data_IF_700830601838
#
_entry.id   IF_700830601838
#
_cell.length_a   1.000
_cell.length_b   1.000
_cell.length_c   1.000
_cell.angle_alpha   90.00
_cell.angle_beta   90.00
_cell.angle_gamma   90.00
#
_symmetry.space_group_name_H-M   'P 1'
#
loop_
_entity.id
_entity.type
_entity.pdbx_description
1 polymer ?
#
# COMPACT_ATOMS: atom_id res chain seq x y z
N UNK A 1 -0.16 -1.43 14.38
CA UNK A 1 0.22 -0.27 13.10
C UNK A 1 -0.85 -0.01 12.94
N UNK A 2 -2.46 -0.51 12.81
CA UNK A 2 -3.66 -0.21 12.84
C UNK A 2 -4.10 1.30 13.14
N UNK A 3 -3.48 1.08 14.26
CA UNK A 3 -3.92 2.52 15.42
C UNK A 3 -3.30 3.72 14.91
N UNK A 4 -1.87 3.79 14.49
CA UNK A 4 -1.05 4.24 14.20
C UNK A 4 -1.63 4.81 12.68
N UNK A 5 -1.69 3.96 11.86
CA UNK A 5 -2.48 4.61 10.46
C UNK A 5 -3.35 5.54 10.73
N UNK A 6 -4.36 5.12 11.70
CA UNK A 6 -6.01 5.66 12.11
C UNK A 6 -5.39 7.48 12.47
N UNK A 7 -4.57 7.29 13.86
CA UNK A 7 -3.78 8.40 14.20
C UNK A 7 -3.55 9.13 13.31
N UNK A 8 -2.49 8.87 12.45
CA UNK A 8 -2.13 9.62 11.31
C UNK A 8 -2.57 10.05 10.81
N UNK A 9 -3.50 9.41 10.01
CA UNK A 9 -4.23 9.93 9.23
C UNK A 9 -5.21 11.22 9.67
N UNK A 10 -5.85 11.21 10.87
CA UNK A 10 -6.77 12.24 11.63
C UNK A 10 -5.90 12.91 11.44
N UNK A 11 -4.39 13.28 12.29
CA UNK A 11 -3.79 14.28 12.46
C UNK A 11 -3.43 15.11 10.93
N UNK A 12 -3.25 14.27 9.60
CA UNK A 12 -3.17 15.03 8.65
C UNK A 12 -4.49 15.89 8.16
N UNK A 13 -5.85 15.45 8.80
CA UNK A 13 -6.58 15.84 8.26
C UNK A 13 -7.15 17.25 9.31
N UNK A 14 -6.55 16.96 10.63
CA UNK A 14 -6.80 18.40 11.54
C UNK A 14 -6.16 19.62 11.08
N UNK A 15 -4.23 19.04 10.43
CA UNK A 15 -3.78 20.02 9.94
C UNK A 15 -4.16 20.89 8.71
N UNK A 16 -4.88 20.36 7.51
CA UNK A 16 -5.47 20.24 6.81
C UNK A 16 -6.58 21.55 6.94
N UNK A 17 -7.53 21.10 7.25
CA UNK A 17 -8.47 21.31 7.70
C UNK A 17 -8.45 23.08 8.55
N UNK A 18 -7.70 23.22 9.62
CA UNK A 18 -7.01 24.04 10.23
C UNK A 18 -6.01 25.18 9.24
N UNK A 19 -5.95 24.49 7.90
CA UNK A 19 -4.65 25.23 6.99
C UNK A 19 -3.63 25.99 7.50
N UNK A 20 -3.08 25.26 8.78
CA UNK A 20 -1.70 24.84 9.23
C UNK A 20 -0.59 24.94 8.05
N UNK A 21 0.13 26.68 8.62
CA UNK A 21 1.18 26.22 7.29
C UNK A 21 2.59 25.58 7.83
N UNK A 22 2.53 24.73 8.51
CA UNK A 22 3.23 23.67 8.54
C UNK A 22 3.24 22.14 8.02
N UNK A 23 1.94 22.19 7.45
CA UNK A 23 1.40 20.82 6.69
C UNK A 23 2.33 20.55 5.72
N UNK A 24 2.86 19.37 5.39
CA UNK A 24 3.37 19.34 4.39
C UNK A 24 3.17 17.61 3.89
N UNK A 25 2.86 17.33 2.69
CA UNK A 25 2.35 16.58 1.74
C UNK A 25 3.46 15.16 2.09
N UNK A 26 4.35 15.77 1.54
CA UNK A 26 5.81 14.62 1.57
C UNK A 26 6.14 14.03 2.86
N UNK A 27 5.70 15.01 3.83
CA UNK A 27 6.43 14.15 5.25
C UNK A 27 5.07 13.87 6.63
N UNK A 28 3.74 14.35 5.84
CA UNK A 28 2.17 14.25 6.79
C UNK A 28 1.36 13.41 6.11
N UNK A 29 1.93 13.13 4.50
CA UNK A 29 1.04 12.18 4.06
C UNK A 29 -0.20 13.10 3.15
N UNK A 30 -0.81 12.45 2.34
CA UNK A 30 -1.74 13.58 1.29
C UNK A 30 -3.35 12.72 0.89
N UNK A 31 -4.06 13.43 1.03
CA UNK A 31 -5.76 13.05 0.72
C UNK A 31 -5.61 13.51 -0.97
N UNK A 32 -4.72 13.77 -1.84
CA UNK A 32 -4.84 14.15 -3.69
C UNK A 32 -4.06 13.15 -4.55
N UNK A 33 -3.65 12.05 -3.39
CA UNK A 33 -3.55 10.79 -4.63
C UNK A 33 -4.20 10.61 -5.43
N UNK A 34 -3.91 10.92 -6.89
CA UNK A 34 -4.73 10.77 -8.47
C UNK A 34 -5.43 9.21 -8.32
N UNK A 35 -4.64 7.82 -7.96
CA UNK A 35 -5.15 7.08 -8.07
C UNK A 35 -6.33 6.69 -7.16
N UNK A 36 -6.30 7.27 -5.77
CA UNK A 36 -7.52 7.37 -5.36
C UNK A 36 -7.96 8.28 -4.61
N UNK A 37 -8.53 9.65 -5.01
CA UNK A 37 -8.66 10.52 -4.64
C UNK A 37 -9.32 11.17 -3.19
N UNK A 38 -9.04 11.95 -2.30
CA UNK A 38 -9.93 12.22 -0.87
C UNK A 38 -9.51 10.88 0.20
N UNK A 39 -8.31 9.92 -0.53
CA UNK A 39 -8.07 9.23 0.63
C UNK A 39 -6.77 9.23 1.18
N UNK A 40 -6.54 9.13 2.23
CA UNK A 40 -5.35 9.18 3.31
C UNK A 40 -3.96 8.11 2.26
N UNK A 41 -3.18 8.87 2.28
CA UNK A 41 -1.69 7.80 2.00
C UNK A 41 -1.18 8.66 1.93
N UNK A 42 0.28 7.98 1.90
CA UNK A 42 1.63 8.30 2.89
C UNK A 42 2.72 7.58 2.31
N UNK A 43 3.44 8.17 1.72
CA UNK A 43 5.00 7.37 1.34
C UNK A 43 6.23 7.50 2.05
N UNK A 44 6.74 6.96 1.92
CA UNK A 44 8.13 6.62 2.76
C UNK A 44 8.02 7.17 4.45
N UNK A 45 6.90 6.86 4.85
CA UNK A 45 6.69 6.81 6.25
C UNK A 45 7.66 6.07 6.88
N UNK A 46 8.36 6.77 8.20
CA UNK A 46 9.67 6.15 8.65
C UNK A 46 8.82 4.72 9.80
N UNK A 47 7.92 4.70 10.28
CA UNK A 47 7.74 3.23 11.18
C UNK A 47 7.09 2.39 9.64
N UNK A 48 6.61 3.00 8.92
CA UNK A 48 6.34 1.63 7.45
C UNK A 48 7.82 1.52 6.94
N UNK A 49 9.33 2.00 6.80
CA UNK A 49 10.09 1.87 5.88
C UNK A 49 11.02 1.21 7.13
N UNK A 50 10.84 0.92 8.20
CA UNK A 50 11.33 0.33 9.16
C UNK A 50 10.88 -0.94 9.10
N UNK A 51 9.49 -1.58 9.23
CA UNK A 51 9.13 -2.51 8.68
C UNK A 51 9.51 -3.12 7.51
N UNK A 52 9.32 -2.57 6.26
CA UNK A 52 10.21 -2.83 4.94
C UNK A 52 11.55 -3.20 5.07
N UNK A 53 12.39 -2.82 6.15
CA UNK A 53 13.33 -2.64 6.30
C UNK A 53 13.59 -4.34 7.24
N UNK A 54 12.94 -4.33 8.62
CA UNK A 54 13.05 -5.55 9.00
C UNK A 54 12.23 -6.65 8.47
N UNK A 55 11.25 -6.60 7.18
CA UNK A 55 10.58 -7.57 6.24
C UNK A 55 11.74 -8.29 5.37
N UNK A 56 12.89 -7.62 4.90
CA UNK A 56 14.00 -7.34 3.64
C UNK A 56 14.30 -9.06 4.16
N UNK A 57 14.92 -9.72 5.10
CA UNK A 57 15.80 -10.77 5.38
C UNK A 57 14.18 -12.15 4.89
N UNK A 58 13.38 -11.88 5.75
CA UNK A 58 12.10 -12.92 5.12
C UNK A 58 11.78 -12.59 3.54
N UNK A 59 11.56 -11.89 3.46
CA UNK A 59 11.35 -11.60 1.67
C UNK A 59 12.79 -11.87 0.60
N UNK A 60 13.78 -11.58 1.21
CA UNK A 60 14.58 -12.77 0.68
C UNK A 60 14.61 -14.17 0.50
N UNK A 61 14.62 -14.65 1.86
CA UNK A 61 14.37 -16.27 2.25
C UNK A 61 12.84 -16.55 0.96
N UNK A 62 12.00 -15.64 1.02
CA UNK A 62 10.82 -16.75 0.44
C UNK A 62 10.73 -16.77 -1.18
N UNK A 63 11.51 -15.89 -1.35
CA UNK A 63 11.38 -15.46 -3.30
C UNK A 63 12.69 -15.97 -3.71
N UNK A 64 14.08 -16.25 -2.69
CA UNK A 64 15.41 -16.67 -3.50
C UNK A 64 16.29 -15.53 -4.33
N UNK A 65 15.71 -14.07 -4.18
CA UNK A 65 16.35 -13.11 -4.81
C UNK A 65 17.01 -12.22 -4.21
N UNK A 66 18.38 -11.77 -4.53
CA UNK A 66 19.18 -10.96 -3.76
C UNK A 66 17.72 -9.19 -3.91
N UNK A 67 17.27 -8.95 -2.81
CA UNK A 67 16.45 -8.00 -2.66
C UNK A 67 16.87 -6.92 -2.04
N UNK A 68 16.82 -5.65 -3.03
CA UNK A 68 17.34 -4.31 -1.79
C UNK A 68 15.17 -3.74 -1.63
N UNK A 69 15.46 -3.03 -0.62
CA UNK A 69 14.36 -2.10 -0.34
C UNK A 69 14.20 -0.69 -1.08
N UNK A 70 12.97 -0.46 -1.93
CA UNK A 70 12.54 0.37 -2.32
C UNK A 70 11.92 2.00 -1.71
N UNK A 71 10.79 1.21 -1.22
CA UNK A 71 10.13 2.59 -0.83
C UNK A 71 8.80 1.57 0.11
N UNK A 72 8.14 2.14 1.13
CA UNK A 72 6.61 1.91 1.33
C UNK A 72 6.08 2.78 0.92
N UNK A 73 4.30 2.08 0.49
CA UNK A 73 3.36 3.19 0.63
C UNK A 73 2.31 2.65 1.41
N UNK A 74 1.62 3.73 1.78
CA UNK A 74 0.31 2.98 2.84
C UNK A 74 -0.90 3.65 2.61
N UNK A 75 -1.96 3.22 3.13
CA UNK A 75 -3.47 3.71 2.54
C UNK A 75 -4.55 3.70 3.36
N UNK A 76 -4.98 4.33 3.92
CA UNK A 76 -6.32 4.29 4.70
C UNK A 76 -7.38 4.48 4.12
N UNK A 77 -7.94 3.54 3.51
CA UNK A 77 -9.59 3.20 2.44
C UNK A 77 -10.28 3.72 3.30
N UNK A 78 -11.07 4.05 2.70
CA UNK A 78 -12.80 4.68 3.05
C UNK A 78 -13.64 3.72 2.49
N UNK A 79 -15.00 3.55 2.14
CA UNK A 79 -16.56 3.27 2.05
C UNK A 79 -16.18 4.10 1.05
N UNK A 80 -16.43 3.47 -0.68
CA UNK A 80 -16.48 3.41 -2.11
C UNK A 80 -15.58 3.57 -2.65
N UNK A 81 -14.14 3.47 -2.06
CA UNK A 81 -12.70 3.64 -2.37
C UNK A 81 -12.85 1.99 -3.56
N UNK A 82 -11.99 2.63 -4.47
CA UNK A 82 -11.50 2.02 -5.69
C UNK A 82 -10.27 2.11 -5.84
N UNK A 83 -9.60 0.66 -6.07
CA UNK A 83 -8.37 0.87 -6.49
C UNK A 83 -8.76 -0.11 -7.71
N UNK A 84 -7.85 0.66 -8.46
CA UNK A 84 -8.51 0.62 -10.29
C UNK A 84 -7.48 -0.46 -11.14
N UNK A 85 -7.93 -1.53 -11.73
CA UNK A 85 -6.74 -2.55 -12.21
C UNK A 85 -5.72 -1.91 -12.95
N UNK A 86 -4.25 -2.26 -12.42
CA UNK A 86 -3.37 -1.85 -12.75
C UNK A 86 -2.06 -2.89 -12.66
N UNK A 87 -1.17 -2.43 -13.38
CA UNK A 87 0.39 -2.78 -12.87
C UNK A 87 1.01 -1.91 -12.05
N UNK A 88 2.14 -1.92 -11.44
CA UNK A 88 3.03 -1.44 -10.77
C UNK A 88 4.26 -0.58 -11.62
N UNK A 89 4.60 0.18 -11.02
CA UNK A 89 5.81 0.79 -11.33
C UNK A 89 7.56 -0.17 -11.28
N UNK A 90 8.48 0.19 -12.41
CA UNK A 90 9.89 -0.50 -12.06
C UNK A 90 9.90 -0.31 -10.81
N UNK A 91 9.86 0.40 -9.78
CA UNK A 91 10.67 0.52 -7.86
C UNK A 91 9.60 -0.57 -7.13
N UNK A 92 8.62 -1.19 -8.07
CA UNK A 92 8.03 -2.36 -7.29
C UNK A 92 7.90 -3.27 -7.87
N UNK A 93 9.11 -3.72 -8.18
CA UNK A 93 9.29 -5.34 -9.09
C UNK A 93 8.43 -6.62 -7.79
N UNK A 94 9.12 -6.19 -6.85
CA UNK A 94 8.92 -7.53 -5.96
C UNK A 94 7.87 -6.36 -4.88
N UNK A 95 6.54 -6.50 -5.21
CA UNK A 95 5.83 -6.21 -4.18
C UNK A 95 5.08 -6.55 -3.05
N UNK A 96 4.27 -6.28 -2.03
CA UNK A 96 4.14 -6.78 -1.17
C UNK A 96 2.87 -5.97 -0.82
N UNK A 97 1.72 -6.47 0.12
CA UNK A 97 0.61 -5.57 0.32
C UNK A 97 -0.13 -6.46 1.31
N UNK A 98 0.07 -6.20 2.58
CA UNK A 98 0.22 -6.17 4.12
C UNK A 98 -0.93 -5.18 4.60
N UNK A 99 -2.16 -6.33 4.92
CA UNK A 99 -3.52 -5.66 5.78
C UNK A 99 -3.14 -4.87 7.28
N UNK A 100 -3.04 -4.39 8.04
CA UNK A 100 -2.75 -3.99 8.64
C UNK A 100 -4.28 -3.78 9.68
N UNK A 101 -5.42 -3.48 9.24
CA UNK A 101 -6.51 -4.09 9.70
C UNK A 101 -7.39 -3.24 8.90
N UNK A 102 -9.10 -3.20 9.62
CA UNK A 102 -9.90 -3.04 9.24
C UNK A 102 -11.01 -2.43 10.04
N UNK A 103 -12.02 -1.83 9.83
CA UNK A 103 -13.08 -1.79 10.61
C UNK A 103 -14.43 -1.31 9.39
N UNK A 104 -15.95 -2.59 10.05
CA UNK A 104 -16.85 -2.50 9.09
C UNK A 104 -17.96 -3.02 9.95
N UNK A 105 -17.68 -1.91 11.28
CA UNK A 105 -18.94 -1.37 11.98
C UNK A 105 -20.03 -0.70 10.86
N UNK A 106 -19.70 -0.43 10.29
CA UNK A 106 -20.66 0.23 9.36
C UNK A 106 -21.82 -0.42 8.49
N UNK A 107 -21.41 -1.98 8.27
CA UNK A 107 -22.29 -3.10 7.63
C UNK A 107 -23.11 -3.61 8.60
N UNK A 108 -22.93 -3.15 10.10
CA UNK A 108 -23.92 -4.08 10.80
C UNK A 108 -25.08 -3.99 10.50
N UNK A 109 -25.93 -4.64 10.66
CA UNK A 109 -27.53 -4.44 10.54
C UNK A 109 -27.84 -4.59 9.20
N UNK A 110 -27.28 -4.39 8.07
CA UNK A 110 -27.24 -4.82 6.97
C UNK A 110 -27.82 -6.25 6.26
N UNK A 111 -28.48 -6.51 5.49
CA UNK A 111 -28.85 -7.83 5.25
C UNK A 111 -27.93 -9.10 4.83
N UNK A 112 -26.53 -8.32 4.41
CA UNK A 112 -25.31 -9.39 3.92
C UNK A 112 -24.34 -9.31 4.97
N UNK A 113 -24.49 -10.31 5.82
CA UNK A 113 -23.22 -11.22 6.77
C UNK A 113 -22.26 -10.24 6.73
N UNK A 114 -22.28 -9.16 7.60
CA UNK A 114 -21.10 -7.96 7.47
C UNK A 114 -20.25 -8.77 8.27
N UNK A 115 -20.24 -9.65 9.13
CA UNK A 115 -19.12 -10.42 10.02
C UNK A 115 -18.00 -11.33 9.05
N UNK A 116 -19.04 -11.47 7.54
CA UNK A 116 -18.32 -12.57 6.53
C UNK A 116 -17.51 -11.16 5.87
N UNK A 117 -17.76 -9.81 5.42
CA UNK A 117 -17.53 -9.40 4.24
C UNK A 117 -15.98 -9.33 4.62
N UNK A 118 -15.60 -10.01 3.72
CA UNK A 118 -14.33 -9.46 2.97
C UNK A 118 -13.75 -8.72 1.33
N UNK A 119 -12.54 -8.17 2.13
CA UNK A 119 -12.29 -6.99 0.56
C UNK A 119 -10.97 -7.46 -0.03
N UNK A 120 -11.46 -8.49 -0.94
CA UNK A 120 -10.06 -8.94 -1.36
C UNK A 120 -9.64 -8.07 -2.15
N UNK A 121 -8.03 -8.37 -2.84
CA UNK A 121 -7.48 -7.65 -3.69
C UNK A 121 -7.03 -8.83 -4.84
N UNK A 122 -7.78 -8.40 -5.79
CA UNK A 122 -7.78 -9.39 -7.25
C UNK A 122 -6.79 -9.14 -7.91
N UNK A 123 -5.73 -10.03 -8.43
CA UNK A 123 -4.84 -10.25 -8.98
C UNK A 123 -5.24 -11.14 -10.52
N UNK A 124 -4.47 -10.69 -11.57
CA UNK A 124 -4.57 -11.30 -12.75
C UNK A 124 -3.45 -11.54 -13.54
N UNK A 125 -2.29 -12.73 -13.51
CA UNK A 125 -0.82 -12.80 -14.34
C UNK A 125 -1.28 -13.16 -15.95
N UNK A 126 -2.43 -13.38 -16.31
CA UNK A 126 -2.36 -13.64 -17.28
C UNK A 126 -2.63 -12.17 -18.61
N UNK A 127 -2.82 -11.18 -18.04
CA UNK A 127 -3.07 -10.05 -18.70
C UNK A 127 -3.97 -9.90 -19.52
N UNK A 128 -5.28 -10.71 -19.40
CA UNK A 128 -6.12 -10.97 -20.81
C UNK A 128 -7.26 -9.47 -19.89
N UNK A 129 -7.90 -8.95 -20.72
CA UNK A 129 -8.79 -7.86 -20.53
C UNK A 129 -10.19 -8.11 -19.98
N UNK A 130 -10.28 -9.36 -20.19
CA UNK A 130 -11.72 -10.18 -19.98
C UNK A 130 -11.11 -11.43 -18.96
N UNK A 131 -10.10 -11.66 -18.54
CA UNK A 131 -10.00 -12.59 -17.26
C UNK A 131 -10.57 -12.11 -15.66
N UNK A 132 -11.19 -12.24 -15.27
CA UNK A 132 -11.98 -12.25 -13.76
C UNK A 132 -10.74 -11.75 -12.88
N UNK A 133 -9.86 -12.59 -12.95
CA UNK A 133 -8.42 -12.48 -11.98
C UNK A 133 -9.21 -13.45 -10.86
N UNK A 134 -7.98 -13.24 -9.61
CA UNK A 134 -8.63 -14.33 -8.60
C UNK A 134 -7.86 -13.54 -7.07
N UNK A 135 -9.91 -13.76 -6.66
CA UNK A 135 -9.58 -13.09 -5.28
C UNK A 135 -8.52 -13.44 -4.08
N UNK A 136 -7.76 -12.41 -3.65
CA UNK A 136 -7.08 -13.02 -2.69
C UNK A 136 -7.65 -12.09 -0.75
N UNK A 137 -8.47 -12.93 -0.40
CA UNK A 137 -8.90 -12.13 1.26
C UNK A 137 -7.70 -12.14 2.31
N UNK A 138 -7.77 -10.99 2.83
CA UNK A 138 -6.58 -10.92 3.83
C UNK A 138 -7.00 -10.30 5.06
N UNK A 139 -7.03 -11.05 6.20
CA UNK A 139 -7.01 -10.76 7.70
C UNK A 139 -5.91 -10.03 8.08
N UNK A 140 -6.10 -8.80 9.10
CA UNK A 140 -5.42 -7.95 9.48
C UNK A 140 -3.84 -8.87 10.09
N UNK A 141 -2.38 -8.48 9.65
CA UNK A 141 -1.49 -9.75 9.76
C UNK A 141 -0.91 -10.67 8.22
N UNK A 142 -2.04 -10.41 7.40
CA UNK A 142 -1.40 -11.29 6.28
C UNK A 142 -1.03 -10.47 5.41
N UNK A 143 -0.03 -11.26 4.86
CA UNK A 143 0.77 -10.68 3.80
C UNK A 143 0.71 -11.08 2.41
N UNK A 144 0.83 -10.46 1.11
CA UNK A 144 0.78 -11.03 -0.08
C UNK A 144 2.03 -11.01 -0.67
N UNK A 145 2.95 -11.55 -1.41
CA UNK A 145 3.85 -11.32 -2.39
C UNK A 145 3.19 -11.51 -3.55
N UNK A 146 3.90 -10.38 -4.56
CA UNK A 146 3.32 -10.56 -5.79
C UNK A 146 4.72 -9.69 -6.74
N UNK A 147 4.59 -10.20 -8.15
CA UNK A 147 5.70 -9.32 -9.17
C UNK A 147 4.51 -7.86 -9.33
N UNK A 148 5.23 -6.83 -9.10
CA UNK A 148 4.34 -5.94 -9.24
C UNK A 148 4.22 -5.26 -10.34
N UNK A 149 5.35 -5.38 -11.40
CA UNK A 149 5.32 -4.86 -12.81
C UNK A 149 4.54 -5.88 -13.51
N UNK A 150 4.25 -7.13 -13.01
CA UNK A 150 4.02 -7.93 -14.14
C UNK A 150 2.52 -8.48 -13.90
N UNK A 151 1.52 -8.62 -12.49
CA UNK A 151 1.14 -9.05 -11.90
C UNK A 151 -0.17 -7.69 -11.82
N UNK A 152 -1.14 -7.69 -12.88
CA UNK A 152 -2.24 -6.91 -12.91
C UNK A 152 -3.16 -6.73 -11.74
N UNK A 153 -3.49 -5.83 -11.38
CA UNK A 153 -4.08 -6.39 -9.76
C UNK A 153 -5.21 -4.88 -9.06
N UNK A 154 -6.05 -4.86 -8.48
CA UNK A 154 -6.91 -4.20 -8.00
C UNK A 154 -8.13 -4.30 -6.87
N UNK A 155 -8.85 -3.83 -6.49
CA UNK A 155 -10.10 -3.76 -5.49
C UNK A 155 -11.09 -3.17 -6.10
N UNK A 156 -12.41 -4.31 -5.82
CA UNK A 156 -13.73 -3.75 -6.11
C UNK A 156 -14.00 -2.41 -4.95
N UNK A 157 -15.23 -2.07 -4.92
CA UNK A 157 -15.54 -0.68 -3.85
C UNK A 157 -15.58 -1.80 -2.72
N UNK A 158 -14.62 -0.28 -1.81
CA UNK A 158 -14.96 -0.97 -0.27
C UNK A 158 -16.08 -1.03 0.51
N UNK A 159 -16.77 -1.35 1.13
CA UNK A 159 -17.83 -1.54 1.83
C UNK A 159 -18.31 -0.78 3.26
N UNK A 160 -16.85 -1.04 4.14
CA UNK A 160 -16.31 -1.03 5.37
C UNK A 160 -16.64 0.58 5.83
N UNK A 161 -15.85 0.65 6.97
CA UNK A 161 -15.93 1.95 7.03
C UNK A 161 -14.14 2.47 6.98
N UNK A 162 -13.40 1.56 7.16
CA UNK A 162 -12.01 1.94 7.12
C UNK A 162 -11.17 0.93 6.71
N UNK A 163 -9.75 0.70 6.02
CA UNK A 163 -8.98 -0.44 5.87
C UNK A 163 -7.67 0.35 5.83
N UNK A 164 -6.83 -0.67 6.66
CA UNK A 164 -5.58 0.41 6.57
C UNK A 164 -4.95 -1.20 5.73
N UNK A 165 -3.72 -0.47 4.60
CA UNK A 165 -3.09 -1.31 3.70
C UNK A 165 -1.70 -0.44 3.78
N UNK A 166 -0.17 -1.26 3.84
CA UNK A 166 0.63 -1.10 3.84
C UNK A 166 1.34 -1.94 2.44
N UNK A 167 2.54 -1.31 1.36
CA UNK A 167 2.46 -1.62 0.54
C UNK A 167 4.42 -1.72 0.30
N UNK A 168 4.74 -2.81 1.16
CA UNK A 168 6.71 -2.59 0.98
C UNK A 168 7.03 -3.30 -0.62
N UNK A 169 7.86 -2.18 -1.00
CA UNK A 169 8.36 -2.61 -2.15
C UNK A 169 10.33 -2.98 -1.95
N UNK A 170 10.41 -3.93 -3.28
CA UNK A 170 11.78 -4.21 -3.07
C UNK A 170 11.99 -4.53 -4.77
N UNK A 171 13.36 -4.66 -4.95
CA UNK A 171 13.63 -5.07 -6.14
C UNK A 171 15.04 -5.72 -6.23
N UNK A 172 15.00 -6.78 -7.20
CA UNK A 172 16.41 -7.94 -7.07
C UNK A 172 17.38 -7.06 -8.27
N UNK A 173 18.16 -6.98 -7.03
CA UNK A 173 19.74 -6.22 -7.76
C UNK A 173 20.23 -6.83 -9.12
N UNK A 174 19.95 -8.21 -8.93
CA UNK A 174 20.16 -8.75 -10.24
C UNK A 174 19.31 -9.46 -11.36
N UNK A 175 18.03 -8.36 -11.10
CA UNK A 175 17.13 -8.15 -11.91
C UNK A 175 17.53 -7.19 -13.10
N UNK A 176 16.33 -6.43 -13.52
CA UNK A 176 15.90 -5.73 -15.25
C UNK A 176 16.35 -4.20 -14.47
N UNK A 177 15.78 -4.43 -13.09
CA UNK A 177 15.52 -2.88 -12.49
C UNK A 177 16.79 -2.48 -12.01
N UNK A 178 17.72 -3.34 -11.33
CA UNK A 178 18.86 -3.63 -10.71
C UNK A 178 19.09 -2.47 -9.41
N UNK A 179 20.18 -2.12 -9.41
CA UNK A 179 19.92 -1.02 -8.09
C UNK A 179 19.70 0.40 -8.13
N UNK A 180 18.95 0.84 -9.12
CA UNK A 180 18.55 2.02 -9.97
C UNK A 180 17.35 2.69 -9.35
N UNK A 181 16.71 1.72 -8.59
CA UNK A 181 15.75 2.03 -8.09
C UNK A 181 16.01 1.64 -6.21
N UNK A 182 17.49 1.46 -5.78
CA UNK A 182 17.45 0.93 -4.28
C UNK A 182 16.82 2.71 -3.54
N UNK A 183 16.14 1.93 -2.33
CA UNK A 183 15.38 3.63 -1.67
C UNK A 183 14.50 4.49 -2.81
N UNK A 184 14.22 4.41 -3.86
CA UNK A 184 13.47 4.47 -5.06
C UNK A 184 14.08 5.98 -5.33
N UNK A 185 15.37 6.19 -5.90
CA UNK A 185 16.22 6.89 -6.04
C UNK A 185 16.92 8.23 -4.83
N UNK A 186 15.76 7.61 -3.80
CA UNK A 186 16.42 8.19 -2.66
C UNK A 186 17.68 7.95 -2.25
N UNK A 187 18.85 8.74 -1.13
CA UNK A 187 20.04 8.40 -0.18
C UNK A 187 19.68 7.25 0.69
N UNK A 188 18.48 7.06 1.09
CA UNK A 188 18.14 6.61 2.40
C UNK A 188 16.44 6.48 2.56
N UNK A 189 16.32 5.20 3.13
CA UNK A 189 14.79 4.95 3.64
C UNK A 189 14.56 6.56 4.84
N UNK A 190 13.19 6.39 4.79
CA UNK A 190 12.49 7.29 5.79
C UNK A 190 12.68 9.11 5.30
N UNK A 191 13.53 9.27 4.06
CA UNK A 191 13.10 10.42 3.28
C UNK A 191 12.03 10.55 2.93
N UNK A 192 11.52 12.06 2.35
CA UNK A 192 10.94 12.25 1.50
C UNK A 192 10.85 12.17 -0.31
N UNK A 193 9.63 11.72 -0.66
CA UNK A 193 9.91 11.89 -2.27
C UNK A 193 11.10 12.95 -2.97
N UNK A 194 11.01 14.36 -2.31
CA UNK A 194 11.99 15.39 -2.57
C UNK A 194 13.58 15.80 -2.98
N UNK A 195 13.75 14.09 -2.02
CA UNK A 195 14.87 13.66 -2.30
C UNK A 195 15.43 12.83 -3.21
N UNK A 196 14.53 12.38 -4.08
CA UNK A 196 14.91 11.71 -5.23
C UNK A 196 15.82 12.57 -6.33
N UNK A 197 16.60 11.95 -7.00
CA UNK A 197 18.01 12.43 -8.17
C UNK A 197 18.12 12.05 -8.81
#
# INVERSE_FOLDING_TARGET
LYGYAQMRATVAKTMVNSKWPGYREDMHGTYQDKQIPNTYSCYGDPAMETLLQYGLKGMRDITGLNLKPTYSYWRLYKTGDVLKRHKDRPSCEVSTTLCLGYNNTNLKGRKNNWEKYDWPMWVDKTGGFNNRGVPINMKPGDMIVYRGCEIEHWREPFLGANHAQVFLHYNNVDGPYGENCVYDGRPHLGLPPAFKS
#
